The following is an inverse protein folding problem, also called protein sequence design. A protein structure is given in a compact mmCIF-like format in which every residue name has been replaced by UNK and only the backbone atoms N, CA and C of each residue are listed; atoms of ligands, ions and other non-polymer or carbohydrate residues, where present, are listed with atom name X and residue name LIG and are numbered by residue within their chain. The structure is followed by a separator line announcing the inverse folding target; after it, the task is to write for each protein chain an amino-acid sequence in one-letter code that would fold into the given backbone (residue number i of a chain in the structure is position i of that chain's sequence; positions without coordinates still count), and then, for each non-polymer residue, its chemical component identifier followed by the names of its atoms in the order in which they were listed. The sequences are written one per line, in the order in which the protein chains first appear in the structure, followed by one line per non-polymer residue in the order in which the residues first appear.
data_IF_606198265743
#
_entry.id   IF_606198265743
#
_cell.length_a   1.000
_cell.length_b   1.000
_cell.length_c   1.000
_cell.angle_alpha   90.00
_cell.angle_beta   90.00
_cell.angle_gamma   90.00
#
_symmetry.space_group_name_H-M   'P 1'
#
loop_
_entity.id
_entity.type
_entity.pdbx_description
1 polymer ?
#
# COMPACT_ATOMS: atom_id res chain seq x y z
N UNK A 1 -12.95 3.27 12.32
CA UNK A 1 -11.98 2.39 11.95
C UNK A 1 -10.55 2.95 11.52
N UNK A 2 -9.24 2.46 11.87
CA UNK A 2 -8.03 2.90 11.34
C UNK A 2 -7.55 2.68 10.46
N UNK A 3 -8.07 1.51 10.13
CA UNK A 3 -7.50 1.20 8.23
C UNK A 3 -8.26 1.40 6.95
N UNK A 4 -9.04 2.60 7.08
CA UNK A 4 -9.43 3.51 6.05
C UNK A 4 -8.12 4.28 5.37
N UNK A 5 -7.34 4.70 6.28
CA UNK A 5 -5.76 5.65 5.44
C UNK A 5 -5.18 4.60 4.79
N UNK A 6 -5.34 3.39 4.49
CA UNK A 6 -4.69 2.38 3.97
C UNK A 6 -5.39 2.50 2.34
N UNK A 7 -6.25 2.46 2.62
CA UNK A 7 -7.29 2.32 1.04
C UNK A 7 -7.31 3.53 0.39
N UNK A 8 -7.99 3.39 -0.53
CA UNK A 8 -8.91 4.62 -1.80
C UNK A 8 -9.43 5.74 -1.10
N UNK A 9 -9.72 6.00 -0.22
CA UNK A 9 -10.46 6.96 0.20
C UNK A 9 -9.94 8.43 0.07
N UNK A 10 -10.86 9.48 -1.11
CA UNK A 10 -10.52 10.69 -1.56
C UNK A 10 -11.76 11.41 -1.23
N UNK A 11 -11.28 12.21 -0.86
CA UNK A 11 -13.12 13.38 -1.08
C UNK A 11 -12.69 13.82 -2.19
N UNK A 12 -14.30 14.41 -2.75
CA UNK A 12 -14.47 15.48 -3.82
C UNK A 12 -13.39 16.55 -4.02
N UNK A 13 -12.68 16.77 -5.11
CA UNK A 13 -12.42 17.29 -6.08
C UNK A 13 -10.56 17.23 -6.25
N UNK A 14 -10.46 16.34 -5.73
CA UNK A 14 -9.13 15.49 -6.28
C UNK A 14 -9.12 15.23 -7.56
N UNK A 15 -7.90 15.59 -8.49
CA UNK A 15 -7.71 15.39 -9.73
C UNK A 15 -8.26 14.24 -10.35
N UNK A 16 -7.92 12.98 -10.23
CA UNK A 16 -8.73 11.85 -10.78
C UNK A 16 -9.63 11.16 -9.89
N UNK A 17 -10.11 12.03 -8.92
CA UNK A 17 -11.35 11.57 -8.71
C UNK A 17 -12.53 13.08 -8.38
N UNK A 18 -12.84 13.46 -9.30
CA UNK A 18 -13.43 14.82 -8.97
C UNK A 18 -15.06 14.43 -7.94
N UNK A 19 -15.05 13.74 -8.10
CA UNK A 19 -16.55 13.49 -7.14
C UNK A 19 -16.14 12.89 -5.46
N UNK A 20 -14.97 12.46 -5.51
CA UNK A 20 -14.51 11.95 -4.50
C UNK A 20 -14.62 10.36 -4.75
N UNK A 21 -14.28 9.50 -3.85
CA UNK A 21 -14.18 7.83 -4.49
C UNK A 21 -14.11 7.36 -2.57
N UNK A 22 -15.07 6.37 -1.76
CA UNK A 22 -14.31 5.53 -0.93
C UNK A 22 -14.83 3.99 -1.44
N UNK A 23 -13.72 3.45 -1.46
CA UNK A 23 -13.15 2.24 -1.62
C UNK A 23 -11.85 1.81 -0.98
N UNK A 24 -12.58 0.59 -0.20
CA UNK A 24 -12.26 -0.12 0.37
C UNK A 24 -11.24 -1.21 0.14
N UNK A 25 -11.46 -1.38 -1.27
CA UNK A 25 -10.32 -2.40 -1.94
C UNK A 25 -9.12 -2.20 -2.67
N UNK A 26 -9.15 -1.13 -2.81
CA UNK A 26 -7.88 -0.38 -3.29
C UNK A 26 -6.91 0.55 -2.55
N UNK A 27 -5.65 -0.12 -2.18
CA UNK A 27 -4.83 0.62 -1.41
C UNK A 27 -4.59 2.02 -2.02
N UNK A 28 -4.31 3.20 -1.45
CA UNK A 28 -3.43 4.10 -1.62
C UNK A 28 -1.43 4.20 -1.31
N UNK A 29 -1.29 4.97 -2.26
CA UNK A 29 0.08 4.65 -1.77
C UNK A 29 0.87 4.79 -0.44
N UNK A 30 0.27 5.30 0.44
CA UNK A 30 0.38 4.42 2.09
C UNK A 30 0.19 3.42 2.44
N UNK A 31 -1.13 2.97 2.03
CA UNK A 31 -0.99 1.08 2.61
C UNK A 31 -0.56 0.35 1.33
N UNK A 32 -0.41 0.53 -0.05
CA UNK A 32 0.85 0.41 -0.49
C UNK A 32 2.34 -0.11 -0.38
N UNK A 33 2.82 1.02 0.49
CA UNK A 33 3.77 0.62 0.92
C UNK A 33 3.92 0.02 2.38
N UNK A 34 3.33 -0.03 3.53
CA UNK A 34 3.33 -0.70 4.51
C UNK A 34 2.63 -2.09 3.81
N UNK A 35 1.60 -2.46 3.40
CA UNK A 35 1.86 -3.84 2.86
C UNK A 35 3.34 -4.63 1.90
N UNK A 36 3.94 -3.81 1.28
CA UNK A 36 4.85 -3.72 0.82
C UNK A 36 6.15 -4.20 1.42
N UNK A 37 6.30 -3.35 2.50
CA UNK A 37 7.24 -3.74 3.77
C UNK A 37 7.06 -5.13 4.53
N UNK A 38 5.64 -5.55 5.12
CA UNK A 38 5.74 -6.76 5.28
C UNK A 38 6.17 -7.91 4.54
N UNK A 39 5.67 -7.94 3.05
CA UNK A 39 5.98 -8.67 1.86
C UNK A 39 7.91 -8.73 2.33
N UNK A 40 8.46 -7.42 2.05
CA UNK A 40 9.56 -7.97 2.11
C UNK A 40 10.40 -8.31 3.39
N UNK A 41 9.63 -7.84 4.58
CA UNK A 41 9.99 -8.91 6.02
C UNK A 41 10.19 -10.27 5.18
N UNK A 42 8.39 -10.67 5.13
CA UNK A 42 8.38 -11.99 4.79
C UNK A 42 9.24 -12.92 4.09
N UNK A 43 9.78 -12.38 3.06
CA UNK A 43 11.06 -12.71 1.95
C UNK A 43 12.36 -13.02 2.51
N UNK A 44 12.65 -12.41 3.69
CA UNK A 44 13.55 -12.07 4.55
C UNK A 44 13.50 -13.54 5.61
N UNK A 45 12.25 -13.39 6.44
CA UNK A 45 12.24 -14.63 7.19
C UNK A 45 12.33 -15.96 6.54
N UNK A 46 11.70 -16.09 5.38
CA UNK A 46 11.75 -17.60 4.92
C UNK A 46 12.96 -17.51 4.15
N UNK A 47 14.14 -16.87 3.89
CA UNK A 47 15.27 -16.95 3.45
C UNK A 47 14.86 -17.07 1.53
N UNK A 48 14.07 -16.59 0.99
CA UNK A 48 13.56 -16.53 -0.28
C UNK A 48 14.82 -16.15 -0.79
N UNK A 49 15.39 -16.33 -1.91
CA UNK A 49 16.57 -16.22 -3.49
C UNK A 49 15.85 -14.69 -3.64
N UNK A 50 14.94 -14.44 -3.98
CA UNK A 50 14.47 -12.93 -4.52
C UNK A 50 14.69 -12.16 -3.18
N UNK A 51 15.27 -12.40 -2.38
CA UNK A 51 15.60 -11.34 -0.87
C UNK A 51 17.01 -10.89 -1.40
N UNK A 52 17.60 -11.00 -2.24
CA UNK A 52 19.03 -10.53 -2.71
C UNK A 52 18.78 -9.46 -3.94
N UNK A 53 17.67 -9.33 -4.27
CA UNK A 53 16.91 -8.28 -5.51
C UNK A 53 16.07 -7.02 -4.68
N UNK A 54 15.91 -7.52 -3.01
CA UNK A 54 15.40 -5.86 -2.41
C UNK A 54 16.30 -5.21 -2.60
N UNK A 55 15.81 -3.80 -3.26
CA UNK A 55 16.73 -3.05 -2.53
C UNK A 55 16.02 -1.92 -1.78
N UNK A 56 16.69 -1.77 -0.54
CA UNK A 56 16.64 -1.17 0.35
C UNK A 56 16.89 0.60 -0.03
N UNK A 57 15.42 0.92 0.28
CA UNK A 57 15.86 3.02 0.49
C UNK A 57 15.86 3.08 2.07
#
# INVERSE_FOLDING_TARGET
EGSKKLFLHVESGDRNYPQGKKDDTHLNTFGASEVAKLVAEGIRELQLTIQNNLVLK
#
